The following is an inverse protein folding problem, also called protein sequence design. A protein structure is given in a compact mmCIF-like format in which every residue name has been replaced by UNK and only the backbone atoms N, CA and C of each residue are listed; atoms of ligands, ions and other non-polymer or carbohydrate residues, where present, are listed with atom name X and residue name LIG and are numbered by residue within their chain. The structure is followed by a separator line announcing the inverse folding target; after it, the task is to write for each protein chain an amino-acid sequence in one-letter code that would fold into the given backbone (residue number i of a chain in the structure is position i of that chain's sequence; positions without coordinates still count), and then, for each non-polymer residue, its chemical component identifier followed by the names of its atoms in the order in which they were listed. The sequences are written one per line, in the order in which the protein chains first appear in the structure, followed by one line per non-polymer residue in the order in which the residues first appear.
data_IF_522550031306
#
_entry.id   IF_522550031306
#
_cell.length_a   1.000
_cell.length_b   1.000
_cell.length_c   1.000
_cell.angle_alpha   90.00
_cell.angle_beta   90.00
_cell.angle_gamma   90.00
#
_symmetry.space_group_name_H-M   'P 1'
#
loop_
_entity.id
_entity.type
_entity.pdbx_description
1 polymer ?
#
# COMPACT_ATOMS: atom_id res chain seq x y z
N UNK A 1 -40.10 -19.39 -16.92
CA UNK A 1 -38.79 -19.03 -17.31
C UNK A 1 -37.78 -19.15 -15.63
N UNK A 2 -37.04 -20.28 -15.37
CA UNK A 2 -36.21 -21.07 -14.60
C UNK A 2 -35.04 -20.49 -14.28
N UNK A 3 -34.78 -19.89 -13.70
CA UNK A 3 -33.00 -19.02 -13.52
C UNK A 3 -32.14 -19.76 -12.03
N UNK A 4 -31.69 -20.42 -12.76
CA UNK A 4 -30.42 -21.36 -12.12
C UNK A 4 -29.42 -20.67 -11.25
N UNK A 5 -29.75 -20.30 -10.06
CA UNK A 5 -28.80 -19.80 -9.15
C UNK A 5 -27.99 -20.37 -8.84
N UNK A 6 -26.10 -19.86 -8.83
CA UNK A 6 -25.54 -20.71 -8.13
C UNK A 6 -24.63 -19.86 -6.66
N UNK A 7 -24.17 -20.33 -5.95
CA UNK A 7 -23.58 -20.24 -4.51
C UNK A 7 -22.31 -19.15 -5.10
N UNK A 8 -22.03 -17.98 -4.56
CA UNK A 8 -21.16 -17.07 -4.77
C UNK A 8 -19.64 -18.02 -4.44
N UNK A 9 -18.98 -17.59 -5.07
CA UNK A 9 -17.53 -18.94 -4.68
C UNK A 9 -16.81 -17.76 -3.99
N UNK A 10 -16.40 -18.34 -2.81
CA UNK A 10 -14.79 -17.55 -1.54
C UNK A 10 -14.30 -18.01 -2.11
N UNK A 11 -12.98 -16.81 -2.68
CA UNK A 11 -11.55 -16.72 -2.59
C UNK A 11 -11.10 -17.31 -1.44
N UNK A 12 -10.32 -18.72 -2.15
CA UNK A 12 -9.56 -19.26 -0.71
C UNK A 12 -8.65 -18.52 -0.46
N UNK A 13 -7.57 -17.90 -1.13
CA UNK A 13 -6.66 -16.87 -0.73
C UNK A 13 -7.02 -15.37 -0.35
N UNK A 14 -5.68 -15.08 0.33
CA UNK A 14 -5.86 -13.77 0.84
C UNK A 14 -5.66 -13.06 0.02
N UNK A 15 -6.12 -11.63 0.16
CA UNK A 15 -5.78 -10.74 -1.13
C UNK A 15 -4.05 -10.22 -0.79
N UNK A 16 -3.44 -9.93 -1.54
CA UNK A 16 -1.97 -9.37 -2.15
C UNK A 16 -2.47 -7.42 -1.86
N UNK A 17 -2.03 -7.08 -0.94
CA UNK A 17 -1.64 -5.60 -0.82
C UNK A 17 -0.60 -5.06 -2.18
N UNK A 18 -1.44 -4.52 -3.23
CA UNK A 18 -0.01 -3.97 -4.41
C UNK A 18 0.56 -2.71 -4.32
N UNK A 19 0.56 -2.49 -3.24
CA UNK A 19 1.44 -0.80 -2.42
C UNK A 19 2.26 -1.49 -1.53
N UNK A 20 2.18 -2.32 -0.75
CA UNK A 20 3.67 -3.25 -0.08
C UNK A 20 3.79 -4.52 -0.21
N UNK A 21 2.93 -5.08 -1.29
CA UNK A 21 3.38 -6.13 -1.59
C UNK A 21 2.95 -7.73 -0.63
N UNK A 22 2.31 -7.16 0.43
CA UNK A 22 2.05 -7.94 2.13
C UNK A 22 0.48 -8.77 1.57
N UNK A 23 -0.04 -9.40 2.34
CA UNK A 23 -0.74 -9.69 2.42
C UNK A 23 -1.64 -9.80 3.41
N UNK A 24 -3.19 -10.11 3.68
CA UNK A 24 -3.84 -9.48 5.06
C UNK A 24 -4.54 -8.46 5.02
N UNK A 25 -4.55 -7.73 3.75
CA UNK A 25 -4.80 -6.04 3.97
C UNK A 25 -5.19 -6.00 2.60
N UNK A 26 -5.84 -5.17 2.69
CA UNK A 26 -6.22 -4.19 1.07
C UNK A 26 -5.19 -2.77 0.63
N UNK A 27 -5.11 -2.69 -0.01
CA UNK A 27 -3.86 -1.27 -0.79
C UNK A 27 -4.54 -0.11 -0.18
N UNK A 28 -6.24 -0.21 -0.15
CA UNK A 28 -6.73 1.16 0.39
C UNK A 28 -6.44 1.60 1.82
N UNK A 29 -5.83 0.81 2.37
CA UNK A 29 -5.73 0.77 4.16
C UNK A 29 -4.28 0.86 4.49
N UNK A 30 -3.60 0.51 3.60
CA UNK A 30 -2.21 0.51 3.75
C UNK A 30 -1.31 1.95 3.69
N UNK A 31 -0.86 1.73 4.80
CA UNK A 31 -0.06 3.14 5.22
C UNK A 31 0.96 3.02 4.55
N UNK A 32 1.99 1.64 4.52
CA UNK A 32 3.13 1.39 4.41
C UNK A 32 3.78 1.79 3.06
N UNK A 33 5.22 2.48 3.03
CA UNK A 33 5.80 2.45 2.06
C UNK A 33 6.14 1.72 0.56
N UNK A 34 5.32 2.28 -0.57
CA UNK A 34 5.33 1.02 -1.98
C UNK A 34 6.22 0.44 -1.81
N UNK A 35 5.97 -0.65 -2.38
CA UNK A 35 7.15 -1.80 -2.71
C UNK A 35 6.61 -2.39 -4.42
N UNK A 36 7.58 -2.29 -5.19
CA UNK A 36 7.59 -2.79 -6.53
C UNK A 36 7.01 -4.47 -6.70
N UNK A 37 6.48 -4.72 -7.17
CA UNK A 37 6.10 -6.38 -7.86
C UNK A 37 7.22 -6.50 -8.74
N UNK A 38 7.67 -6.00 -9.10
CA UNK A 38 8.73 -6.60 -10.39
C UNK A 38 10.70 -6.35 -9.94
N UNK A 39 10.53 -5.63 -9.04
CA UNK A 39 12.15 -5.33 -8.46
C UNK A 39 11.92 -5.26 -7.10
N UNK A 40 11.43 -5.41 -6.17
CA UNK A 40 11.09 -5.24 -4.98
C UNK A 40 11.84 -3.93 -4.39
N UNK A 41 11.79 -2.85 -5.11
CA UNK A 41 12.58 -1.40 -5.18
C UNK A 41 11.65 -0.75 -4.09
N UNK A 42 11.96 -0.14 -3.23
CA UNK A 42 10.79 1.35 -2.79
C UNK A 42 10.24 2.13 -3.67
N UNK A 43 9.36 1.96 -4.87
CA UNK A 43 8.42 2.83 -5.48
C UNK A 43 7.44 1.94 -5.42
N UNK A 44 6.25 2.41 -6.44
CA UNK A 44 5.09 2.13 -7.10
C UNK A 44 5.25 1.22 -8.21
N UNK A 45 4.99 0.17 -8.57
CA UNK A 45 5.14 -0.78 -9.86
C UNK A 45 4.97 0.09 -10.91
N UNK A 46 4.43 1.03 -10.96
CA UNK A 46 4.25 1.76 -12.48
C UNK A 46 5.22 2.49 -12.74
N UNK A 47 6.34 3.43 -11.67
CA UNK A 47 7.73 3.83 -11.76
C UNK A 47 8.84 3.29 -11.70
N UNK A 48 8.69 1.95 -11.99
CA UNK A 48 9.41 0.95 -12.36
C UNK A 48 10.03 1.15 -13.76
N UNK A 49 11.17 1.38 -13.66
CA UNK A 49 11.92 1.97 -15.23
C UNK A 49 12.74 0.41 -15.00
N UNK A 50 12.51 -1.23 -14.69
CA UNK A 50 13.32 -2.18 -14.79
C UNK A 50 12.58 -2.64 -16.18
N UNK A 51 13.73 -2.83 -17.22
CA UNK A 51 13.12 -3.53 -18.39
C UNK A 51 12.32 -5.18 -18.39
N UNK A 52 11.67 -5.44 -18.99
CA UNK A 52 10.92 -6.89 -19.06
C UNK A 52 12.07 -7.61 -19.44
N UNK A 53 12.93 -7.80 -19.86
CA UNK A 53 13.95 -8.74 -19.94
C UNK A 53 14.58 -9.31 -18.67
N UNK A 54 14.53 -8.54 -17.61
CA UNK A 54 15.15 -8.55 -16.15
C UNK A 54 14.97 -9.10 -15.30
N UNK A 55 15.25 -10.24 -14.62
CA UNK A 55 15.01 -11.22 -14.04
C UNK A 55 14.19 -10.39 -12.89
N UNK A 56 12.67 -10.55 -12.48
CA UNK A 56 11.80 -10.34 -11.71
C UNK A 56 12.54 -10.76 -10.21
N UNK A 57 12.39 -9.95 -9.15
CA UNK A 57 12.99 -10.08 -7.83
C UNK A 57 12.07 -9.84 -6.84
N UNK A 58 11.69 -11.39 -5.85
CA UNK A 58 10.31 -11.57 -5.16
C UNK A 58 10.23 -10.53 -4.04
N UNK A 59 9.19 -9.82 -3.39
CA UNK A 59 9.68 -8.58 -2.63
C UNK A 59 9.35 -9.60 -1.18
N UNK A 60 9.01 -10.71 -0.98
CA UNK A 60 8.48 -11.90 0.04
C UNK A 60 9.89 -12.41 0.43
N UNK A 61 10.37 -12.96 -0.56
CA UNK A 61 11.38 -14.55 -0.22
C UNK A 61 12.92 -14.15 -1.34
N UNK A 62 12.84 -13.19 -2.07
CA UNK A 62 13.89 -12.49 -2.83
C UNK A 62 14.35 -13.03 -3.92
N UNK A 63 13.75 -14.52 -4.34
CA UNK A 63 14.13 -14.91 -5.59
C UNK A 63 13.46 -14.26 -6.56
N UNK A 64 14.13 -15.00 -7.77
CA UNK A 64 13.93 -14.60 -9.10
C UNK A 64 12.54 -14.56 -10.10
N UNK A 65 11.33 -14.56 -8.95
CA UNK A 65 9.80 -14.24 -9.57
C UNK A 65 9.35 -13.19 -8.97
N UNK A 66 8.08 -12.99 -9.95
CA UNK A 66 7.36 -11.82 -9.18
C UNK A 66 6.71 -12.10 -7.44
N UNK A 67 6.50 -10.88 -6.14
CA UNK A 67 6.02 -11.76 -5.70
C UNK A 67 4.99 -11.79 -5.16
N UNK A 68 3.49 -11.83 -6.69
CA UNK A 68 2.22 -12.34 -6.71
C UNK A 68 2.92 -14.19 -7.03
N UNK A 69 3.76 -14.82 -7.54
CA UNK A 69 3.79 -15.72 -8.06
C UNK A 69 3.70 -16.90 -6.86
N UNK A 70 2.56 -18.07 -7.46
CA UNK A 70 1.75 -18.66 -6.37
C UNK A 70 2.81 -19.86 -6.39
N UNK A 71 3.83 -20.57 -7.03
CA UNK A 71 4.94 -21.09 -5.87
C UNK A 71 6.20 -20.53 -5.36
N UNK A 72 5.59 -19.40 -4.45
CA UNK A 72 6.30 -18.89 -4.18
C UNK A 72 6.59 -19.26 -2.26
N UNK A 73 7.44 -19.31 -1.67
CA UNK A 73 7.57 -20.56 -0.60
C UNK A 73 6.88 -19.39 0.85
N UNK A 74 7.26 -17.78 0.65
CA UNK A 74 6.27 -17.32 0.88
C UNK A 74 5.03 -16.71 1.01
N UNK A 75 4.54 -17.60 -0.22
CA UNK A 75 2.60 -17.51 -0.30
C UNK A 75 2.23 -17.84 0.33
N UNK A 76 0.66 -17.49 1.11
CA UNK A 76 -0.39 -18.47 1.39
C UNK A 76 -0.40 -19.45 1.90
N UNK A 77 -0.89 -20.07 0.59
CA UNK A 77 -1.13 -21.42 -0.13
C UNK A 77 0.34 -22.00 0.63
N UNK A 78 1.42 -21.58 0.19
CA UNK A 78 2.56 -22.87 0.49
C UNK A 78 3.60 -22.76 1.60
N UNK A 79 2.32 -21.54 3.19
CA UNK A 79 2.94 -21.83 4.27
C UNK A 79 2.31 -23.01 5.09
N UNK A 80 3.14 -23.82 5.21
CA UNK A 80 2.44 -24.94 6.33
C UNK A 80 1.96 -24.15 7.94
N UNK A 81 0.54 -23.99 7.82
CA UNK A 81 -0.19 -23.50 9.16
C UNK A 81 0.69 -23.78 10.42
N UNK A 82 0.99 -22.91 10.91
CA UNK A 82 1.35 -23.48 12.72
C UNK A 82 1.04 -24.74 13.08
N UNK A 83 1.47 -25.50 13.86
CA UNK A 83 0.05 -26.45 14.58
C UNK A 83 -0.50 -25.29 15.58
N UNK A 84 -2.11 -25.67 15.12
CA UNK A 84 -3.07 -24.82 15.70
C UNK A 84 -2.96 -24.89 17.26
N UNK A 85 -2.43 -23.84 18.10
CA UNK A 85 -2.40 -23.44 19.62
C UNK A 85 -3.25 -24.83 20.02
N UNK A 86 -2.81 -25.50 20.93
CA UNK A 86 -3.83 -26.33 21.68
C UNK A 86 -5.23 -25.82 22.45
N UNK A 87 -6.10 -26.20 21.95
CA UNK A 87 -7.35 -25.08 22.20
C UNK A 87 -7.17 -24.83 23.58
N UNK A 88 -7.00 -23.27 23.41
CA UNK A 88 -7.34 -21.93 24.83
C UNK A 88 -8.72 -22.05 24.90
N UNK A 89 -9.60 -22.66 24.17
CA UNK A 89 -10.73 -22.57 25.59
C UNK A 89 -11.44 -23.49 25.63
N UNK A 90 -10.77 -24.39 26.41
CA UNK A 90 -10.61 -25.43 27.67
C UNK A 90 -11.13 -24.49 28.60
N UNK A 91 -12.52 -24.52 29.00
CA UNK A 91 -12.88 -24.81 30.59
C UNK A 91 -12.96 -23.86 31.41
N UNK A 92 -12.14 -22.92 31.42
CA UNK A 92 -12.29 -21.90 32.38
C UNK A 92 -11.93 -20.93 32.33
N UNK A 93 -12.86 -19.70 31.93
CA UNK A 93 -13.59 -18.44 31.99
C UNK A 93 -14.07 -18.46 32.75
N UNK A 94 -13.94 -17.75 34.14
CA UNK A 94 -15.02 -17.49 34.84
C UNK A 94 -16.04 -17.00 34.62
N UNK A 95 -16.20 -16.12 33.28
CA UNK A 95 -16.95 -14.95 33.31
C UNK A 95 -19.09 -15.98 32.70
N UNK A 96 -18.75 -17.45 32.68
CA UNK A 96 -19.52 -18.18 31.96
C UNK A 96 -20.80 -18.89 33.57
N UNK A 97 -20.28 -18.56 34.62
CA UNK A 97 -20.98 -18.62 35.67
C UNK A 97 -22.13 -18.25 36.40
N UNK A 98 -22.33 -16.74 36.11
CA UNK A 98 -22.61 -15.60 36.18
C UNK A 98 -24.69 -15.59 35.56
N UNK A 99 -24.73 -16.32 34.89
CA UNK A 99 -26.06 -16.66 33.82
C UNK A 99 -26.61 -17.56 34.30
N UNK A 100 -26.87 -17.93 35.83
CA UNK A 100 -27.92 -18.81 36.19
C UNK A 100 -28.55 -18.28 37.68
N UNK A 101 -28.52 -16.66 37.73
CA UNK A 101 -29.26 -16.60 38.99
C UNK A 101 -30.19 -15.45 38.57
N UNK A 102 -31.67 -16.03 38.37
CA UNK A 102 -33.02 -15.02 38.15
C UNK A 102 -32.99 -13.49 39.19
N UNK A 103 -32.93 -12.60 38.96
CA UNK A 103 -33.36 -11.08 39.49
C UNK A 103 -32.94 -9.70 38.57
N UNK A 104 -33.83 -8.52 39.18
CA UNK A 104 -34.59 -8.03 38.50
C UNK A 104 -34.08 -7.27 37.22
N UNK A 105 -34.67 -6.90 36.13
CA UNK A 105 -34.61 -5.99 35.55
C UNK A 105 -34.41 -4.23 36.03
N UNK A 106 -33.09 -3.34 35.90
CA UNK A 106 -32.89 -2.16 35.80
C UNK A 106 -33.08 -1.30 34.83
N UNK A 107 -34.82 -0.89 34.93
CA UNK A 107 -34.52 0.37 33.83
C UNK A 107 -33.89 1.39 33.32
N UNK A 108 -32.82 1.30 32.41
CA UNK A 108 -31.82 2.13 32.29
C UNK A 108 -32.78 3.49 31.51
N UNK A 109 -32.85 4.12 31.28
CA UNK A 109 -33.99 5.31 30.45
C UNK A 109 -32.39 5.82 29.07
N UNK A 110 -32.03 5.67 28.59
CA UNK A 110 -31.37 5.85 27.07
C UNK A 110 -32.34 6.74 26.48
N UNK A 111 -31.53 8.13 26.57
CA UNK A 111 -32.18 9.26 25.80
C UNK A 111 -32.41 8.80 24.34
N UNK A 112 -33.25 9.61 23.95
CA UNK A 112 -33.83 9.40 22.03
C UNK A 112 -32.82 10.11 21.32
N UNK A 113 -32.63 9.56 20.26
CA UNK A 113 -31.68 9.34 18.97
C UNK A 113 -31.58 10.63 18.56
N UNK A 114 -30.83 11.53 18.46
CA UNK A 114 -30.43 12.74 17.73
C UNK A 114 -30.58 12.30 16.09
N UNK A 115 -31.74 12.89 15.62
CA UNK A 115 -31.95 12.99 14.22
C UNK A 115 -30.57 13.94 13.69
N UNK A 116 -29.64 13.38 12.92
CA UNK A 116 -28.40 14.25 11.90
C UNK A 116 -29.28 14.61 10.73
N UNK A 117 -29.85 15.77 10.37
CA UNK A 117 -29.97 16.76 9.43
C UNK A 117 -29.33 16.28 8.82
N UNK A 118 -29.92 15.44 6.46
CA UNK A 118 -28.74 15.78 5.59
C UNK A 118 -28.39 17.14 5.39
N UNK A 119 -26.57 17.12 5.38
CA UNK A 119 -26.26 18.15 4.59
C UNK A 119 -25.47 17.88 3.89
N UNK A 120 -25.63 18.24 2.77
CA UNK A 120 -24.65 18.13 1.43
C UNK A 120 -23.72 18.47 1.88
N UNK A 121 -21.94 18.18 2.14
CA UNK A 121 -21.47 18.62 1.86
C UNK A 121 -20.04 17.62 1.53
N UNK A 122 -19.02 17.80 0.37
CA UNK A 122 -17.36 17.31 0.21
C UNK A 122 -16.63 17.13 1.52
N UNK A 123 -15.90 16.56 1.44
CA UNK A 123 -14.62 16.81 2.09
C UNK A 123 -13.20 16.41 0.65
N UNK A 124 -13.04 17.64 -0.19
CA UNK A 124 -11.69 17.66 -0.66
C UNK A 124 -10.73 17.53 0.67
N UNK A 125 -9.44 16.48 0.07
CA UNK A 125 -8.28 16.94 0.63
C UNK A 125 -7.67 18.03 0.06
N UNK A 126 -7.59 19.33 0.69
CA UNK A 126 -6.50 20.43 0.60
C UNK A 126 -5.25 19.72 0.89
N UNK A 127 -4.79 20.00 0.20
CA UNK A 127 -2.90 19.91 0.23
C UNK A 127 -2.64 21.50 0.64
N UNK A 128 -1.88 20.86 1.26
CA UNK A 128 -1.15 22.48 2.54
C UNK A 128 -0.22 22.62 1.49
N UNK A 129 0.07 22.59 -0.01
CA UNK A 129 1.20 22.33 -1.04
C UNK A 129 2.37 23.41 -1.16
N UNK A 130 1.45 24.73 -0.69
CA UNK A 130 2.25 25.72 -1.19
C UNK A 130 4.12 26.24 -1.00
N UNK A 131 3.95 25.81 0.24
CA UNK A 131 5.98 26.14 0.51
C UNK A 131 6.41 24.77 -0.35
N UNK A 132 6.17 23.65 -0.23
CA UNK A 132 6.84 22.45 -1.33
C UNK A 132 7.14 22.81 -2.68
N UNK A 133 5.98 23.15 -3.17
CA UNK A 133 6.06 23.89 -4.58
C UNK A 133 7.14 24.70 -5.33
N UNK A 134 7.13 25.95 -4.08
CA UNK A 134 7.68 27.19 -4.44
C UNK A 134 8.94 26.67 -3.93
N UNK A 135 9.46 25.67 -2.59
CA UNK A 135 11.09 25.14 -2.38
C UNK A 135 11.58 24.51 -3.73
N UNK A 136 10.64 23.85 -4.34
CA UNK A 136 11.14 23.44 -5.61
C UNK A 136 10.88 23.91 -6.81
N UNK A 137 10.45 24.52 -7.48
CA UNK A 137 10.87 25.34 -8.44
C UNK A 137 11.72 26.41 -7.99
N UNK A 138 12.16 26.91 -6.86
CA UNK A 138 13.60 27.52 -6.51
C UNK A 138 14.50 26.41 -6.25
N UNK A 139 14.48 25.65 -6.25
CA UNK A 139 15.88 24.46 -6.59
C UNK A 139 16.26 23.87 -8.07
N UNK A 140 15.18 23.85 -8.53
CA UNK A 140 15.04 24.16 -10.04
C UNK A 140 15.73 25.04 -10.80
N UNK A 141 15.18 26.31 -10.70
CA UNK A 141 15.51 27.29 -11.14
C UNK A 141 17.32 27.62 -10.66
N UNK A 142 17.92 26.73 -9.46
CA UNK A 142 19.14 27.39 -9.29
C UNK A 142 20.04 25.67 -9.70
N UNK A 143 19.56 24.99 -10.39
CA UNK A 143 20.50 24.19 -10.49
C UNK A 143 20.52 24.46 -12.46
N UNK A 144 19.30 24.87 -12.39
CA UNK A 144 19.39 25.42 -14.16
C UNK A 144 20.80 26.55 -14.23
N UNK A 145 20.41 27.36 -13.77
CA UNK A 145 21.34 28.68 -13.92
C UNK A 145 23.22 27.94 -13.77
N UNK A 146 23.46 26.84 -12.75
CA UNK A 146 24.49 26.38 -12.49
C UNK A 146 25.18 25.69 -13.96
N UNK A 147 23.91 24.97 -14.31
CA UNK A 147 24.05 24.25 -16.19
C UNK A 147 24.60 25.32 -17.11
N UNK A 148 23.44 26.81 -17.23
CA UNK A 148 23.79 27.21 -18.45
C UNK A 148 25.41 27.95 -18.27
N UNK A 149 25.45 28.24 -17.23
CA UNK A 149 27.20 28.90 -16.94
C UNK A 149 27.89 27.88 -17.76
N UNK A 150 27.77 26.60 -16.92
CA UNK A 150 29.20 25.72 -17.87
C UNK A 150 29.15 25.35 -19.18
N UNK A 151 27.70 25.21 -19.56
CA UNK A 151 27.34 25.25 -21.17
C UNK A 151 28.03 26.48 -22.14
N UNK A 152 28.13 27.30 -21.26
CA UNK A 152 28.33 28.60 -22.08
C UNK A 152 30.09 28.70 -21.67
N UNK A 153 30.83 28.22 -20.64
CA UNK A 153 32.03 28.11 -20.83
C UNK A 153 32.83 27.45 -21.74
N UNK A 154 32.14 26.17 -21.51
CA UNK A 154 32.04 24.59 -23.04
C UNK A 154 31.96 25.32 -24.55
N UNK A 155 31.46 26.57 -24.61
CA UNK A 155 30.98 27.07 -26.21
C UNK A 155 32.34 28.21 -26.59
N UNK A 156 33.05 28.52 -25.30
CA UNK A 156 33.95 29.88 -25.61
C UNK A 156 34.76 28.77 -26.03
N UNK A 157 35.15 27.34 -25.62
CA UNK A 157 36.87 26.68 -25.55
C UNK A 157 36.32 25.94 -27.07
N UNK A 158 35.34 26.03 -27.64
CA UNK A 158 35.49 25.22 -29.28
C UNK A 158 35.27 26.37 -29.75
N UNK A 159 35.39 27.71 -30.16
CA UNK A 159 35.54 29.08 -31.05
C UNK A 159 37.20 29.34 -31.07
N UNK A 160 37.96 28.67 -29.85
CA UNK A 160 38.99 29.11 -30.13
C UNK A 160 40.56 28.52 -30.82
N UNK A 161 39.94 27.38 -31.70
CA UNK A 161 40.84 26.26 -32.31
C UNK A 161 41.76 27.38 -33.78
N UNK A 162 42.92 27.45 -33.99
CA UNK A 162 43.36 28.81 -34.72
C UNK A 162 43.07 27.69 -35.88
N UNK A 163 42.89 28.42 -37.05
CA UNK A 163 42.89 27.96 -38.52
C UNK A 163 44.12 27.87 -38.72
N UNK A 164 44.73 26.43 -38.91
CA UNK A 164 46.12 26.50 -39.73
C UNK A 164 46.14 26.55 -41.07
N UNK A 165 46.63 27.51 -42.16
CA UNK A 165 46.78 27.62 -43.19
C UNK A 165 47.76 26.64 -43.95
#
# INVERSE_FOLDING_TARGET
MRVKVEPLKRRTQPGQCYNCQQYFHSSRQCTRDPVCLKCAGPHATRQCQKQMDTPAKCALCGGDHTANYSGCPKHPSNLIPPEPPACRWSAENPLSKTLAASAPKPKINLPAPIIRATVASQPQLKSNNTNTSVLLTNLINKVTALFSEVLVALDSDINSLPHVQ
#
